data_IF_967238671219
#
_entry.id   IF_967238671219
#
_cell.length_a   1.000
_cell.length_b   1.000
_cell.length_c   1.000
_cell.angle_alpha   90.00
_cell.angle_beta   90.00
_cell.angle_gamma   90.00
#
_symmetry.space_group_name_H-M   'P 1'
#
loop_
_entity.id
_entity.type
_entity.pdbx_description
1 polymer ?
#
# COMPACT_ATOMS: atom_id res chain seq x y z
N UNK A 1 19.17 -8.61 -31.97
CA UNK A 1 18.35 -9.12 -31.38
C UNK A 1 19.08 -9.53 -30.03
N UNK A 2 20.33 -9.81 -30.35
CA UNK A 2 21.20 -10.36 -28.67
C UNK A 2 21.22 -9.26 -27.76
N UNK A 3 21.83 -8.46 -28.49
CA UNK A 3 21.34 -6.81 -27.70
C UNK A 3 20.78 -7.03 -26.76
N UNK A 4 19.24 -6.71 -27.28
CA UNK A 4 18.23 -6.78 -26.44
C UNK A 4 17.67 -7.84 -25.44
N UNK A 5 18.06 -8.96 -26.22
CA UNK A 5 17.80 -10.47 -25.45
C UNK A 5 18.64 -9.77 -23.83
N UNK A 6 19.74 -9.98 -24.08
CA UNK A 6 21.16 -9.97 -22.89
C UNK A 6 20.49 -8.70 -22.24
N UNK A 7 20.01 -7.34 -22.19
CA UNK A 7 19.63 -6.19 -21.97
C UNK A 7 18.24 -6.88 -21.07
N UNK A 8 17.51 -7.41 -21.62
CA UNK A 8 16.32 -7.94 -21.03
C UNK A 8 16.70 -8.94 -19.67
N UNK A 9 17.51 -9.86 -20.08
CA UNK A 9 18.26 -11.04 -19.07
C UNK A 9 18.62 -9.94 -17.99
N UNK A 10 19.59 -9.12 -18.20
CA UNK A 10 20.41 -8.41 -17.34
C UNK A 10 19.34 -7.11 -15.84
N UNK A 11 18.35 -6.92 -16.92
CA UNK A 11 17.07 -6.28 -16.21
C UNK A 11 16.21 -6.96 -15.00
N UNK A 12 15.99 -8.18 -16.03
CA UNK A 12 14.88 -9.34 -15.06
C UNK A 12 16.14 -9.79 -13.94
N UNK A 13 17.21 -10.06 -14.02
CA UNK A 13 18.46 -10.55 -12.77
C UNK A 13 18.67 -9.44 -11.95
N UNK A 14 18.37 -7.97 -11.86
CA UNK A 14 18.60 -6.92 -11.12
C UNK A 14 16.95 -7.08 -10.44
N UNK A 15 16.16 -7.30 -11.15
CA UNK A 15 14.95 -7.22 -10.58
C UNK A 15 14.70 -8.40 -9.28
N UNK A 16 15.33 -9.23 -9.99
CA UNK A 16 15.17 -10.91 -8.92
C UNK A 16 16.25 -10.74 -7.59
N UNK A 17 17.19 -9.93 -7.72
CA UNK A 17 18.10 -9.51 -6.88
C UNK A 17 17.92 -8.69 -6.08
N UNK A 18 17.18 -7.40 -6.28
CA UNK A 18 16.80 -6.81 -5.75
C UNK A 18 15.71 -7.19 -4.78
N UNK A 19 14.38 -8.35 -4.81
CA UNK A 19 13.90 -8.46 -4.31
C UNK A 19 13.93 -9.53 -3.31
N UNK A 20 15.09 -10.52 -3.59
CA UNK A 20 15.38 -11.28 -2.96
C UNK A 20 16.15 -11.00 -1.51
N UNK A 21 17.27 -9.54 -1.52
CA UNK A 21 17.71 -9.14 -0.57
C UNK A 21 16.65 -8.72 0.21
N UNK A 22 15.56 -7.85 -0.10
CA UNK A 22 14.75 -7.35 0.82
C UNK A 22 14.12 -8.04 1.06
N UNK A 23 14.01 -9.01 0.95
CA UNK A 23 13.07 -10.71 1.54
C UNK A 23 14.31 -10.96 2.69
N UNK A 24 15.54 -11.05 2.47
CA UNK A 24 16.44 -11.98 3.09
C UNK A 24 16.63 -10.60 3.97
N UNK A 25 16.94 -9.40 4.24
CA UNK A 25 17.25 -8.96 5.42
C UNK A 25 15.73 -8.73 6.30
N UNK A 26 15.06 -8.78 6.00
CA UNK A 26 13.99 -9.19 7.16
C UNK A 26 14.16 -10.41 7.89
N UNK A 27 14.59 -11.62 7.35
CA UNK A 27 14.99 -13.04 7.95
C UNK A 27 16.40 -12.71 8.94
N UNK A 28 17.21 -11.63 8.81
CA UNK A 28 18.45 -11.63 9.62
C UNK A 28 17.98 -11.08 10.66
N UNK A 29 17.85 -11.97 11.75
CA UNK A 29 17.20 -11.28 13.36
C UNK A 29 18.64 -10.89 13.77
N UNK A 30 19.22 -9.56 13.76
CA UNK A 30 20.96 -9.43 14.08
C UNK A 30 19.96 -9.29 15.65
N UNK A 31 21.08 -9.53 16.58
CA UNK A 31 21.14 -9.95 18.02
C UNK A 31 20.47 -8.61 18.96
N UNK A 32 19.11 -9.00 19.68
CA UNK A 32 18.67 -8.63 20.44
C UNK A 32 19.78 -7.68 21.47
N UNK A 33 19.75 -6.02 21.23
CA UNK A 33 20.07 -5.54 22.23
C UNK A 33 18.67 -5.19 23.03
N UNK A 34 18.30 -5.51 24.09
CA UNK A 34 17.16 -4.94 24.91
C UNK A 34 17.14 -3.54 25.17
N UNK A 35 15.72 -3.11 25.19
CA UNK A 35 15.28 -1.38 25.93
C UNK A 35 15.41 -0.77 24.96
N UNK A 36 15.13 -0.47 24.17
CA UNK A 36 14.62 0.34 23.01
C UNK A 36 12.85 -0.21 23.19
N UNK A 37 12.51 1.22 22.84
CA UNK A 37 11.02 1.30 22.58
C UNK A 37 11.09 0.82 21.34
N UNK A 38 10.40 -0.45 20.68
CA UNK A 38 10.30 -0.62 19.29
C UNK A 38 9.03 0.48 18.82
N UNK A 39 9.76 0.97 17.79
CA UNK A 39 8.63 1.61 16.98
C UNK A 39 7.46 0.94 16.65
N UNK A 40 6.06 0.86 17.23
CA UNK A 40 4.93 0.30 16.98
C UNK A 40 5.34 -0.04 15.59
N UNK A 41 5.02 -1.43 15.25
CA UNK A 41 5.22 -1.77 13.31
C UNK A 41 3.90 -0.89 13.18
N UNK A 42 3.62 -0.31 11.70
CA UNK A 42 2.75 0.80 11.45
C UNK A 42 1.66 -0.42 10.99
N UNK A 43 0.75 -0.22 11.86
CA UNK A 43 -0.72 -0.89 11.75
C UNK A 43 -1.52 -0.94 10.66
N UNK A 44 -1.36 -2.06 10.06
CA UNK A 44 -1.77 -2.49 8.37
C UNK A 44 -3.51 -2.03 9.02
N UNK A 45 -4.10 -0.82 7.62
CA UNK A 45 -4.69 -0.16 7.64
C UNK A 45 -6.17 -1.30 7.60
N UNK A 46 -6.91 -1.24 8.46
CA UNK A 46 -8.39 -1.98 8.70
C UNK A 46 -9.60 -2.16 8.00
N UNK A 47 -9.20 -0.70 6.86
CA UNK A 47 -10.54 0.03 6.26
C UNK A 47 -9.58 0.21 4.77
N UNK A 48 -10.68 0.51 3.91
CA UNK A 48 -10.17 0.78 2.93
C UNK A 48 -9.68 2.24 2.38
N UNK A 49 -10.23 2.69 3.28
CA UNK A 49 -10.55 4.62 3.37
C UNK A 49 -8.59 4.33 3.98
N UNK A 50 -8.35 3.94 4.92
CA UNK A 50 -7.03 3.83 5.64
C UNK A 50 -5.80 3.51 4.72
N UNK A 51 -6.31 2.64 3.67
CA UNK A 51 -5.45 2.00 2.88
C UNK A 51 -5.14 3.47 1.81
N UNK A 52 -6.48 4.18 1.31
CA UNK A 52 -6.25 5.33 0.44
C UNK A 52 -5.06 6.46 0.98
N UNK A 53 -5.40 6.60 2.26
CA UNK A 53 -4.76 7.68 3.04
C UNK A 53 -3.64 6.93 3.17
N UNK A 54 -3.26 6.11 3.47
CA UNK A 54 -1.50 5.71 3.30
C UNK A 54 -0.83 5.99 2.02
N UNK A 55 -1.91 5.53 0.88
CA UNK A 55 -1.13 5.39 -0.47
C UNK A 55 -0.88 6.96 -0.99
N UNK A 56 -1.99 8.06 -0.77
CA UNK A 56 -1.68 9.73 -0.52
C UNK A 56 -0.72 9.76 0.39
N UNK A 57 0.07 9.46 1.82
CA UNK A 57 1.20 9.66 2.29
C UNK A 57 2.69 8.97 1.60
N UNK A 58 2.27 8.26 1.27
CA UNK A 58 3.43 7.67 0.40
C UNK A 58 3.65 7.96 -1.05
N UNK A 59 3.02 9.27 -1.43
CA UNK A 59 2.90 9.67 -2.69
C UNK A 59 2.41 8.45 -3.94
N UNK A 60 2.11 7.04 -3.58
CA UNK A 60 1.59 6.45 -4.25
C UNK A 60 0.52 6.75 -5.12
N UNK A 61 -0.24 7.87 -4.55
CA UNK A 61 -1.43 8.32 -5.44
C UNK A 61 -1.56 9.57 -5.43
N UNK A 62 -1.83 10.61 -6.42
CA UNK A 62 -2.11 11.93 -5.83
C UNK A 62 -2.96 12.49 -5.32
N UNK A 63 -3.37 13.58 -4.93
CA UNK A 63 -4.33 14.10 -4.32
C UNK A 63 -5.48 14.30 -4.70
N UNK A 64 -5.47 14.47 -6.14
CA UNK A 64 -6.55 13.90 -6.83
C UNK A 64 -7.12 12.96 -7.38
N UNK A 65 -6.42 11.82 -7.40
CA UNK A 65 -6.78 10.54 -7.51
C UNK A 65 -6.62 10.17 -6.07
N UNK A 66 -6.65 10.34 -5.01
CA UNK A 66 -7.35 9.57 -3.60
C UNK A 66 -8.76 10.73 -3.69
N UNK A 67 -9.05 12.08 -4.11
CA UNK A 67 -10.37 12.79 -3.78
C UNK A 67 -11.95 11.66 -4.98
N UNK A 68 -10.85 11.20 -6.23
CA UNK A 68 -11.87 10.99 -7.02
C UNK A 68 -12.34 9.20 -6.36
N UNK A 69 -11.04 8.71 -5.71
CA UNK A 69 -11.24 7.25 -5.13
C UNK A 69 -12.77 7.28 -3.87
N UNK A 70 -12.08 8.23 -3.28
CA UNK A 70 -13.07 8.25 -2.06
C UNK A 70 -14.38 9.01 -2.47
N UNK A 71 -14.58 9.59 -3.78
CA UNK A 71 -15.87 9.99 -4.31
C UNK A 71 -16.94 8.60 -4.44
N UNK A 72 -16.32 8.01 -5.33
CA UNK A 72 -16.19 6.79 -6.12
C UNK A 72 -17.08 5.33 -4.94
N UNK A 73 -16.38 5.13 -3.76
CA UNK A 73 -16.47 4.35 -2.60
C UNK A 73 -17.73 5.19 -2.10
N UNK A 74 -17.71 6.39 -2.12
CA UNK A 74 -19.12 7.37 -1.30
C UNK A 74 -20.34 6.81 -2.50
N UNK A 75 -20.20 7.09 -3.62
CA UNK A 75 -21.18 6.76 -4.35
C UNK A 75 -21.59 5.60 -4.40
N UNK A 76 -20.54 4.60 -4.45
CA UNK A 76 -21.14 3.10 -4.53
C UNK A 76 -21.44 2.56 -2.90
N UNK A 77 -21.42 3.14 -2.01
CA UNK A 77 -21.80 3.07 -0.44
C UNK A 77 -23.73 4.02 -0.04
N UNK A 78 -23.56 4.86 -0.77
CA UNK A 78 -25.13 5.12 -1.13
C UNK A 78 -25.71 4.25 -1.77
N UNK A 79 -25.25 3.64 -3.28
CA UNK A 79 -25.97 2.85 -3.53
C UNK A 79 -26.52 1.35 -2.44
N UNK A 80 -25.38 0.84 -2.17
CA UNK A 80 -25.53 -0.48 -1.16
C UNK A 80 -26.20 -0.11 0.35
N UNK A 81 -25.96 1.47 1.04
CA UNK A 81 -26.77 1.04 2.03
C UNK A 81 -27.17 3.02 2.14
N UNK A 82 -28.35 2.89 1.28
CA UNK A 82 -29.24 4.48 1.14
C UNK A 82 -29.50 4.67 2.79
N UNK A 83 -29.57 6.10 2.71
CA UNK A 83 -29.84 6.69 4.18
C UNK A 83 -31.76 6.56 3.90
N UNK A 84 -32.15 6.13 5.23
CA UNK A 84 -33.72 6.19 5.90
C UNK A 84 -33.83 7.73 6.33
N UNK A 85 -34.98 8.27 6.25
CA UNK A 85 -35.26 9.86 6.43
C UNK A 85 -36.27 9.37 7.56
N UNK A 86 -36.06 9.36 8.98
CA UNK A 86 -36.94 9.10 9.62
C UNK A 86 -38.09 9.96 9.09
N UNK A 87 -39.50 9.38 9.30
CA UNK A 87 -40.82 10.36 9.19
C UNK A 87 -41.08 11.06 10.03
N UNK A 88 -41.80 12.44 10.03
CA UNK A 88 -41.69 13.45 10.55
C UNK A 88 -42.70 13.72 11.22
N UNK A 89 -43.04 13.34 12.05
CA UNK A 89 -44.53 12.91 13.38
C UNK A 89 -45.36 14.58 13.39
#
# INVERSE_FOLDING_TARGET
MMFMVLLTLTLAAVVVATAWSALKDVRDPAPKSADAPRPAAPESPESLEGVLVRQVLEGEITRAQYRRAVQKLAERDADRHPLSVPPED
#
